data_IF_572547427410
#
_entry.id   IF_572547427410
#
_cell.length_a   1.000
_cell.length_b   1.000
_cell.length_c   1.000
_cell.angle_alpha   90.00
_cell.angle_beta   90.00
_cell.angle_gamma   90.00
#
_symmetry.space_group_name_H-M   'P 1'
#
loop_
_entity.id
_entity.type
_entity.pdbx_description
1 polymer ?
#
# COMPACT_ATOMS: atom_id res chain seq x y z
N UNK A 1 31.23 -27.62 48.29
CA UNK A 1 30.24 -26.21 48.57
C UNK A 1 29.64 -25.83 47.26
N UNK A 2 28.63 -26.03 47.01
CA UNK A 2 27.73 -25.64 45.43
C UNK A 2 26.62 -24.32 45.61
N UNK A 3 27.76 -23.54 44.54
CA UNK A 3 26.88 -22.11 44.23
C UNK A 3 26.85 -22.48 42.59
N UNK A 4 25.95 -23.03 41.52
CA UNK A 4 25.67 -22.46 40.73
C UNK A 4 24.80 -21.48 40.66
N UNK A 5 24.76 -20.17 39.98
CA UNK A 5 24.11 -19.32 39.07
C UNK A 5 24.07 -18.94 37.92
N UNK A 6 23.85 -19.81 36.93
CA UNK A 6 23.45 -18.85 35.44
C UNK A 6 22.98 -17.47 34.85
N UNK A 7 23.91 -16.93 34.46
CA UNK A 7 22.93 -15.76 33.71
C UNK A 7 23.05 -15.53 32.67
N UNK A 8 21.54 -15.76 32.45
CA UNK A 8 21.04 -15.94 30.86
C UNK A 8 21.46 -15.27 30.17
N UNK A 9 22.31 -15.58 28.83
CA UNK A 9 22.09 -15.37 27.67
C UNK A 9 20.94 -14.57 27.30
N UNK A 10 20.04 -13.66 27.42
CA UNK A 10 19.18 -12.74 26.37
C UNK A 10 19.01 -13.05 25.04
N UNK A 11 18.61 -14.19 24.96
CA UNK A 11 18.64 -14.26 23.35
C UNK A 11 17.55 -13.63 22.82
N UNK A 12 17.43 -12.36 22.46
CA UNK A 12 16.53 -11.60 21.54
C UNK A 12 15.83 -12.33 20.33
N UNK A 13 15.42 -13.34 20.18
CA UNK A 13 14.64 -14.15 19.81
C UNK A 13 12.95 -13.71 19.74
N UNK A 14 13.27 -12.84 18.38
CA UNK A 14 11.61 -12.09 18.36
C UNK A 14 11.64 -11.71 16.88
N UNK A 15 11.01 -12.68 16.18
CA UNK A 15 11.24 -12.67 14.34
C UNK A 15 10.40 -11.28 14.23
N UNK A 16 11.39 -10.72 13.27
CA UNK A 16 10.78 -9.29 13.01
C UNK A 16 10.11 -9.63 11.80
N UNK A 17 10.08 -10.83 11.43
CA UNK A 17 9.25 -11.06 10.04
C UNK A 17 7.95 -10.61 9.88
N UNK A 18 6.86 -10.67 10.61
CA UNK A 18 5.80 -10.37 10.75
C UNK A 18 6.13 -8.35 9.85
N UNK A 19 6.87 -7.50 10.72
CA UNK A 19 6.89 -6.18 10.50
C UNK A 19 7.57 -6.20 9.28
N UNK A 20 8.54 -6.82 9.29
CA UNK A 20 9.27 -7.18 7.14
C UNK A 20 8.02 -7.14 6.38
N UNK A 21 7.54 -8.30 6.51
CA UNK A 21 6.23 -8.60 5.81
C UNK A 21 5.18 -7.28 5.74
N UNK A 22 4.79 -6.81 6.45
CA UNK A 22 3.71 -5.79 6.54
C UNK A 22 4.58 -4.84 5.87
N UNK A 23 5.83 -4.22 6.14
CA UNK A 23 6.66 -3.33 4.81
C UNK A 23 6.55 -3.36 3.77
N UNK A 24 6.95 -5.20 3.50
CA UNK A 24 6.72 -5.16 2.28
C UNK A 24 5.43 -5.30 1.61
N UNK A 25 4.32 -5.13 2.48
CA UNK A 25 2.81 -5.37 1.68
C UNK A 25 2.68 -3.87 1.46
N UNK A 26 2.98 -2.89 2.03
CA UNK A 26 2.61 -1.68 2.47
C UNK A 26 3.24 -0.63 1.09
N UNK A 27 4.90 -1.32 0.96
CA UNK A 27 5.65 -0.56 -0.10
C UNK A 27 4.75 -0.88 -1.85
N UNK A 28 4.52 -2.54 -1.35
CA UNK A 28 3.69 -3.05 -2.93
C UNK A 28 2.62 -1.94 -3.32
N UNK A 29 1.58 -1.74 -2.21
CA UNK A 29 0.58 -1.04 -2.17
C UNK A 29 0.68 0.19 -2.67
N UNK A 30 1.88 1.27 -1.99
CA UNK A 30 2.38 2.44 -2.20
C UNK A 30 2.58 2.38 -3.94
N UNK A 31 3.67 1.51 -4.24
CA UNK A 31 3.88 1.27 -5.55
C UNK A 31 2.77 1.46 -6.78
N UNK A 32 1.92 0.86 -6.36
CA UNK A 32 0.66 1.19 -7.43
C UNK A 32 -0.25 2.42 -7.46
N UNK A 33 -0.29 3.35 -6.52
CA UNK A 33 -0.43 4.82 -6.70
C UNK A 33 0.15 5.92 -6.73
N UNK A 34 1.68 5.59 -6.69
CA UNK A 34 2.67 6.84 -6.78
C UNK A 34 3.17 7.02 -8.24
N UNK A 35 4.27 7.59 -8.60
CA UNK A 35 4.80 7.73 -9.54
C UNK A 35 5.84 6.49 -9.78
N UNK A 36 5.76 5.66 -10.92
CA UNK A 36 6.62 4.28 -10.77
C UNK A 36 8.17 4.81 -11.05
N UNK A 37 8.67 5.31 -11.30
CA UNK A 37 10.13 6.25 -11.30
C UNK A 37 10.49 6.84 -9.83
N UNK A 38 9.96 7.20 -9.29
CA UNK A 38 10.30 7.91 -7.68
C UNK A 38 10.21 6.76 -6.73
N UNK A 39 11.18 6.87 -5.99
CA UNK A 39 12.05 5.87 -5.00
C UNK A 39 11.14 6.63 -3.97
N UNK A 40 10.51 6.12 -2.91
CA UNK A 40 9.55 6.88 -1.91
C UNK A 40 10.11 5.77 -0.93
N UNK A 41 10.46 6.48 0.46
CA UNK A 41 10.61 5.79 1.89
C UNK A 41 9.08 5.47 2.42
N UNK A 42 7.95 4.68 2.63
CA UNK A 42 7.09 4.64 2.84
C UNK A 42 6.68 4.72 4.32
N UNK A 43 7.86 5.16 5.03
CA UNK A 43 7.71 5.87 6.92
C UNK A 43 7.78 7.47 6.78
N UNK A 44 8.75 8.00 5.71
CA UNK A 44 9.14 9.26 6.09
C UNK A 44 8.40 10.15 5.00
N UNK A 45 7.93 9.39 3.75
CA UNK A 45 7.66 10.46 2.87
C UNK A 45 6.04 11.01 3.06
N UNK A 46 5.89 12.14 2.28
CA UNK A 46 4.14 12.23 2.21
C UNK A 46 3.78 11.91 0.71
N UNK A 47 2.72 11.20 0.82
CA UNK A 47 2.37 9.90 0.05
C UNK A 47 1.52 10.92 -1.26
N UNK A 48 0.90 12.57 -0.76
CA UNK A 48 0.12 13.30 -1.87
C UNK A 48 1.12 13.81 -2.94
N UNK A 49 2.33 13.86 -2.66
CA UNK A 49 3.28 14.56 -3.67
C UNK A 49 3.70 14.02 -4.33
N UNK A 50 3.13 12.57 -4.34
CA UNK A 50 3.93 11.61 -5.36
C UNK A 50 2.99 11.05 -6.00
N UNK A 51 2.07 11.34 -5.86
CA UNK A 51 0.83 9.99 -7.12
C UNK A 51 0.45 10.35 -7.81
N UNK A 52 0.14 8.90 -8.52
CA UNK A 52 0.59 8.95 -10.25
C UNK A 52 -1.15 9.62 -10.27
N UNK A 53 -0.95 10.83 -11.49
CA UNK A 53 -2.02 11.03 -11.66
C UNK A 53 -3.34 10.51 -12.56
N UNK A 54 -2.96 9.66 -12.85
CA UNK A 54 -3.92 8.48 -13.50
C UNK A 54 -2.94 6.74 -12.82
N UNK A 55 -3.16 6.05 -12.08
CA UNK A 55 -2.31 4.79 -11.40
C UNK A 55 -3.17 3.72 -12.18
N UNK A 56 -2.15 2.96 -12.76
CA UNK A 56 -2.78 1.67 -13.03
C UNK A 56 -2.82 0.89 -11.37
N UNK A 57 -4.46 0.09 -11.63
CA UNK A 57 -4.70 -0.32 -10.47
C UNK A 57 -5.04 -1.98 -10.69
N UNK A 58 -4.27 -2.28 -11.55
CA UNK A 58 -4.69 -3.84 -11.78
C UNK A 58 -5.06 -3.90 -12.98
N UNK A 59 -4.62 -5.06 -13.74
CA UNK A 59 -5.39 -6.07 -14.89
C UNK A 59 -7.15 -5.91 -14.47
N UNK A 60 -7.47 -6.52 -14.01
CA UNK A 60 -8.65 -6.67 -13.30
C UNK A 60 -9.53 -5.15 -13.50
N UNK A 61 -8.92 -4.46 -12.27
CA UNK A 61 -10.01 -2.91 -12.41
C UNK A 61 -9.86 -2.32 -13.86
N UNK A 62 -8.39 -2.27 -14.67
CA UNK A 62 -9.07 -1.65 -16.02
C UNK A 62 -9.97 -2.46 -17.11
N UNK A 63 -9.58 -4.04 -16.84
CA UNK A 63 -10.59 -4.10 -17.65
C UNK A 63 -12.07 -3.93 -17.58
N UNK A 64 -11.94 -4.08 -16.08
CA UNK A 64 -13.41 -3.33 -15.59
C UNK A 64 -14.25 -2.63 -16.14
N UNK A 65 -13.43 -1.45 -15.75
CA UNK A 65 -13.76 -0.04 -16.13
C UNK A 65 -13.89 0.00 -17.94
N UNK A 66 -12.63 -1.08 -18.66
CA UNK A 66 -13.22 -0.83 -19.89
C UNK A 66 -14.22 -1.46 -20.65
N UNK A 67 -14.72 -2.76 -19.98
CA UNK A 67 -15.92 -3.34 -20.66
C UNK A 67 -17.44 -2.27 -19.86
N UNK A 68 -17.30 -2.08 -18.44
CA UNK A 68 -18.20 -0.88 -18.36
C UNK A 68 -18.15 0.45 -19.84
N UNK A 69 -17.32 0.70 -19.56
CA UNK A 69 -17.24 2.32 -21.18
C UNK A 69 -17.47 1.56 -22.45
N UNK A 70 -17.26 0.30 -22.79
CA UNK A 70 -17.42 -0.57 -23.84
C UNK A 70 -19.05 -1.01 -24.23
N UNK A 71 -19.58 -0.78 -23.28
CA UNK A 71 -21.05 -1.70 -22.70
C UNK A 71 -21.92 0.21 -23.34
N UNK A 72 -21.99 1.22 -23.68
CA UNK A 72 -22.50 1.91 -23.74
C UNK A 72 -23.46 2.68 -23.23
N UNK A 73 -23.83 1.88 -21.90
CA UNK A 73 -24.65 2.40 -21.35
C UNK A 73 -24.86 3.74 -20.45
N UNK A 74 -25.30 4.50 -21.17
CA UNK A 74 -25.49 5.82 -19.77
C UNK A 74 -25.04 6.48 -18.92
N UNK A 75 -24.98 5.22 -18.09
CA UNK A 75 -24.79 4.71 -16.55
C UNK A 75 -23.59 5.11 -16.31
N UNK A 76 -22.12 4.82 -16.63
CA UNK A 76 -21.12 4.99 -16.46
C UNK A 76 -20.17 5.78 -17.17
N UNK A 77 -19.56 6.82 -16.67
CA UNK A 77 -19.04 7.99 -17.06
C UNK A 77 -17.64 8.44 -16.63
N UNK A 78 -17.47 9.57 -17.27
CA UNK A 78 -15.64 9.46 -16.99
C UNK A 78 -15.38 9.69 -15.50
N UNK A 79 -16.57 10.52 -14.58
CA UNK A 79 -16.21 11.20 -13.15
C UNK A 79 -17.10 9.93 -12.33
N UNK A 80 -17.88 8.97 -13.01
CA UNK A 80 -17.72 7.78 -12.08
C UNK A 80 -16.29 6.90 -11.92
N UNK A 81 -15.63 6.70 -12.97
CA UNK A 81 -14.57 6.24 -13.26
C UNK A 81 -13.30 7.02 -12.07
N UNK A 82 -13.39 8.21 -12.37
CA UNK A 82 -12.64 9.19 -11.23
C UNK A 82 -12.83 8.91 -9.65
N UNK A 83 -13.95 9.17 -9.36
CA UNK A 83 -14.44 8.53 -8.21
C UNK A 83 -14.21 7.21 -7.43
N UNK A 84 -13.86 6.21 -8.80
CA UNK A 84 -13.89 5.19 -8.26
C UNK A 84 -11.95 4.54 -7.88
N UNK A 85 -11.31 5.25 -8.98
CA UNK A 85 -9.89 5.61 -8.39
C UNK A 85 -9.65 6.39 -7.52
N UNK A 86 -10.34 7.17 -7.30
CA UNK A 86 -9.43 8.53 -5.98
C UNK A 86 -9.70 7.70 -4.76
N UNK A 87 -11.32 6.56 -4.91
CA UNK A 87 -11.68 5.68 -3.70
C UNK A 87 -10.21 4.95 -2.99
N UNK A 88 -9.59 4.62 -4.54
CA UNK A 88 -8.56 3.28 -4.01
C UNK A 88 -7.39 3.92 -4.08
N UNK A 89 -7.15 5.26 -3.97
CA UNK A 89 -6.20 5.87 -3.54
C UNK A 89 -6.05 6.50 -2.39
N UNK A 90 -7.47 6.80 -1.77
CA UNK A 90 -7.53 7.28 -0.63
C UNK A 90 -7.33 6.31 0.40
N UNK A 91 -7.95 5.12 -0.13
CA UNK A 91 -8.00 3.78 0.89
C UNK A 91 -6.62 3.53 0.84
N UNK A 92 -6.00 3.61 -0.17
CA UNK A 92 -4.07 2.94 0.19
C UNK A 92 -3.25 4.09 1.30
N UNK A 93 -3.60 5.52 0.61
CA UNK A 93 -2.94 6.54 1.55
C UNK A 93 -3.19 6.36 3.30
N UNK A 94 -4.60 6.31 3.11
CA UNK A 94 -4.84 6.46 4.89
C UNK A 94 -4.92 4.78 5.50
N UNK A 95 -4.17 3.97 4.49
CA UNK A 95 -3.83 3.05 5.80
C UNK A 95 -2.60 3.02 5.75
N UNK A 96 -1.65 3.48 5.18
CA UNK A 96 -0.07 4.11 5.13
C UNK A 96 -0.26 4.78 6.36
N UNK A 97 -1.12 5.72 6.64
CA UNK A 97 -0.96 6.67 7.48
C UNK A 97 -1.66 6.22 8.77
N UNK A 98 -2.76 5.37 9.11
CA UNK A 98 -3.04 4.89 10.15
C UNK A 98 -1.78 3.62 10.29
N UNK A 99 -0.86 3.00 9.91
CA UNK A 99 -0.40 2.00 10.13
C UNK A 99 1.16 2.93 10.59
N UNK A 100 1.43 4.53 9.90
CA UNK A 100 2.44 4.76 10.74
C UNK A 100 2.58 5.68 12.13
N UNK A 101 1.31 5.37 12.52
CA UNK A 101 0.75 6.12 13.83
C UNK A 101 1.08 5.00 14.97
#
# INVERSE_FOLDING_TARGET
MFRRLTRHSRRKCGSNKAAEDLMTLLSSLVEKVVIPTEQIDVLTCRLEDHLNPKPYLGYLFETYVDNMKAQKTDEFSVADEAVMRESCIRFITTLVDQIRQ
#
